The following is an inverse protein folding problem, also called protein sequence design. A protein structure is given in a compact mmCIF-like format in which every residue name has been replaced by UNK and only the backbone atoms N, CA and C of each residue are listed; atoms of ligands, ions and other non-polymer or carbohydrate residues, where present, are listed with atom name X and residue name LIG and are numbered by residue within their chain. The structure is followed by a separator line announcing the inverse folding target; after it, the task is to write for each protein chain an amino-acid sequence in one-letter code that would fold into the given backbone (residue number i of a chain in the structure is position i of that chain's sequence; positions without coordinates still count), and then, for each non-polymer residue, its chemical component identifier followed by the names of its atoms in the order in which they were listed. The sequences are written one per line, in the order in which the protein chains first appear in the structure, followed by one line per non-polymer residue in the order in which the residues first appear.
data_IF_413620229775
#
_entry.id   IF_413620229775
#
_cell.length_a   1.000
_cell.length_b   1.000
_cell.length_c   1.000
_cell.angle_alpha   90.00
_cell.angle_beta   90.00
_cell.angle_gamma   90.00
#
_symmetry.space_group_name_H-M   'P 1'
#
loop_
_entity.id
_entity.type
_entity.pdbx_description
1 polymer ?
#
# COMPACT_ATOMS: atom_id res chain seq x y z
N UNK A 1 20.39 -55.57 -16.55
CA UNK A 1 19.50 -54.54 -16.41
C UNK A 1 19.99 -53.34 -16.05
N UNK A 2 19.04 -52.03 -16.50
CA UNK A 2 19.11 -50.92 -16.32
C UNK A 2 19.16 -50.26 -15.39
N UNK A 3 20.43 -49.81 -14.75
CA UNK A 3 20.05 -48.51 -13.50
C UNK A 3 19.27 -47.54 -14.00
N UNK A 4 17.90 -47.31 -13.46
CA UNK A 4 17.18 -46.07 -13.88
C UNK A 4 17.75 -44.75 -12.44
N UNK A 5 18.57 -43.46 -13.06
CA UNK A 5 19.15 -42.58 -12.45
C UNK A 5 18.38 -41.75 -12.67
N UNK A 6 17.83 -42.00 -11.01
CA UNK A 6 16.65 -40.79 -10.53
C UNK A 6 17.29 -39.33 -10.49
N UNK A 7 16.84 -38.72 -11.68
CA UNK A 7 17.10 -37.02 -11.69
C UNK A 7 16.60 -36.39 -10.64
N UNK A 8 17.01 -35.98 -9.88
CA UNK A 8 16.70 -35.36 -8.77
C UNK A 8 16.35 -33.92 -9.29
N UNK A 9 14.73 -33.62 -9.84
CA UNK A 9 14.24 -32.10 -10.19
C UNK A 9 15.32 -31.34 -9.20
N UNK A 10 16.08 -30.43 -9.62
CA UNK A 10 16.42 -29.30 -9.28
C UNK A 10 15.28 -28.01 -8.73
N UNK A 11 14.35 -27.93 -7.44
CA UNK A 11 14.01 -26.78 -7.18
C UNK A 11 14.24 -25.69 -8.10
N UNK A 12 13.46 -24.95 -9.60
CA UNK A 12 14.08 -23.25 -9.73
C UNK A 12 13.88 -22.65 -8.56
N UNK A 13 15.05 -22.17 -8.18
CA UNK A 13 14.51 -21.19 -7.14
C UNK A 13 13.91 -19.41 -7.80
N UNK A 14 12.67 -19.75 -7.69
CA UNK A 14 12.07 -18.57 -8.27
C UNK A 14 12.97 -17.07 -8.02
N UNK A 15 13.49 -16.78 -8.93
CA UNK A 15 14.55 -15.57 -8.96
C UNK A 15 12.97 -14.37 -7.86
N UNK A 16 13.97 -14.15 -6.48
CA UNK A 16 13.42 -13.38 -5.66
C UNK A 16 12.77 -11.97 -6.48
N UNK A 17 11.85 -12.23 -7.03
CA UNK A 17 10.77 -10.91 -7.59
C UNK A 17 11.29 -9.27 -6.42
N UNK A 18 11.90 -8.76 -7.00
CA UNK A 18 12.07 -7.41 -6.16
C UNK A 18 10.99 -7.35 -4.94
N UNK A 19 11.04 -7.50 -4.11
CA UNK A 19 9.93 -6.63 -2.88
C UNK A 19 11.47 -5.60 -2.63
N UNK A 20 10.69 -4.83 -2.27
CA UNK A 20 11.19 -3.47 -1.87
C UNK A 20 11.74 -3.76 -0.34
N UNK A 21 13.11 -2.78 0.44
CA UNK A 21 13.53 -3.59 1.32
C UNK A 21 12.61 -3.46 3.11
N UNK A 22 11.40 -2.16 2.51
CA UNK A 22 10.88 -2.07 4.21
C UNK A 22 9.62 -2.97 3.57
N UNK A 23 9.26 -4.08 2.66
CA UNK A 23 8.27 -4.92 2.98
C UNK A 23 9.04 -6.25 4.24
N UNK A 24 7.43 -6.57 4.97
CA UNK A 24 7.65 -7.06 6.50
C UNK A 24 7.79 -9.07 6.14
N UNK A 25 6.97 -9.18 4.71
CA UNK A 25 7.07 -10.32 4.38
C UNK A 25 7.00 -10.54 2.58
N UNK A 26 7.83 -11.71 2.65
CA UNK A 26 8.23 -12.17 1.31
C UNK A 26 6.94 -12.29 0.42
N UNK A 27 6.57 -12.45 -0.94
CA UNK A 27 6.05 -12.43 -1.93
C UNK A 27 4.54 -13.30 -1.69
N UNK A 28 3.60 -13.14 -2.13
CA UNK A 28 2.31 -14.20 -1.17
C UNK A 28 1.87 -14.27 0.30
N UNK A 29 2.76 -13.37 0.97
CA UNK A 29 2.70 -13.32 2.40
C UNK A 29 2.55 -12.06 2.16
N UNK A 30 1.30 -11.62 3.57
CA UNK A 30 1.25 -10.13 4.23
C UNK A 30 1.51 -10.16 5.76
N UNK A 31 1.83 -9.24 6.27
CA UNK A 31 1.71 -9.16 7.89
C UNK A 31 0.75 -9.15 8.58
N UNK A 32 0.37 -9.89 9.52
CA UNK A 32 -0.73 -9.58 10.23
C UNK A 32 0.11 -8.90 11.62
N UNK A 33 -0.98 -8.07 12.38
CA UNK A 33 -0.46 -7.31 13.58
C UNK A 33 -0.65 -7.95 14.48
N UNK A 34 0.23 -7.67 15.76
CA UNK A 34 -0.29 -8.35 17.03
C UNK A 34 -1.30 -8.31 17.45
N UNK A 35 -2.32 -9.48 18.01
CA UNK A 35 -3.91 -9.47 18.17
C UNK A 35 -3.91 -10.11 19.55
N UNK A 36 -5.30 -9.95 20.34
CA UNK A 36 -5.43 -11.02 21.19
C UNK A 36 -6.29 -12.55 20.47
N UNK A 37 -5.77 -13.50 21.03
CA UNK A 37 -6.15 -15.27 20.18
C UNK A 37 -6.51 -15.62 21.38
N UNK A 38 -8.11 -15.90 21.33
CA UNK A 38 -8.69 -16.64 22.39
C UNK A 38 -8.55 -18.46 21.79
N UNK A 39 -7.75 -18.71 23.36
CA UNK A 39 -7.46 -20.31 23.00
C UNK A 39 -8.54 -20.81 24.20
N UNK A 40 -8.97 -22.66 23.18
CA UNK A 40 -10.34 -22.82 23.74
C UNK A 40 -9.88 -23.88 25.12
N UNK A 41 -10.15 -24.08 25.61
CA UNK A 41 -10.32 -25.23 26.90
C UNK A 41 -9.83 -26.23 26.51
N UNK A 42 -8.40 -26.65 26.63
CA UNK A 42 -8.47 -27.76 25.92
C UNK A 42 -7.03 -28.58 27.99
N UNK A 43 -6.79 -29.76 27.57
CA UNK A 43 -5.64 -30.73 28.16
C UNK A 43 -4.32 -29.82 28.82
N UNK A 44 -3.75 -28.80 28.12
CA UNK A 44 -3.11 -28.02 28.43
C UNK A 44 -3.75 -26.94 29.36
N UNK A 45 -4.50 -26.41 28.64
CA UNK A 45 -5.35 -25.35 29.16
C UNK A 45 -6.66 -25.72 29.54
N UNK A 46 -7.02 -25.80 30.64
CA UNK A 46 -8.00 -26.51 31.16
C UNK A 46 -9.02 -25.54 31.26
N UNK A 47 -8.32 -24.26 31.20
CA UNK A 47 -9.67 -23.10 31.27
C UNK A 47 -10.20 -22.36 30.23
N UNK A 48 -9.04 -22.71 28.93
CA UNK A 48 -8.91 -21.63 28.03
C UNK A 48 -8.41 -20.34 28.63
N UNK A 49 -8.23 -19.57 27.13
CA UNK A 49 -8.14 -18.03 28.29
C UNK A 49 -7.76 -17.15 26.85
N UNK A 50 -7.56 -15.89 27.00
CA UNK A 50 -6.72 -14.89 25.79
C UNK A 50 -5.54 -14.68 26.14
N UNK A 51 -4.68 -15.12 25.29
CA UNK A 51 -3.18 -14.94 24.76
C UNK A 51 -2.91 -13.86 23.91
N UNK A 52 -1.67 -13.41 23.84
CA UNK A 52 -1.31 -12.80 23.00
C UNK A 52 -0.46 -13.28 21.93
N UNK A 53 -1.03 -13.03 20.42
CA UNK A 53 -0.33 -13.78 19.76
C UNK A 53 0.36 -12.54 18.78
N UNK A 54 1.38 -12.82 18.73
CA UNK A 54 2.35 -11.94 18.44
C UNK A 54 2.48 -11.75 16.52
N UNK A 55 2.97 -10.18 15.86
CA UNK A 55 2.78 -9.99 14.70
C UNK A 55 3.63 -10.92 14.12
N UNK A 56 3.03 -11.24 12.70
CA UNK A 56 3.88 -12.60 11.90
C UNK A 56 3.32 -12.50 10.45
N UNK A 57 4.06 -13.18 9.42
CA UNK A 57 3.47 -13.11 8.31
C UNK A 57 2.73 -14.26 8.13
N UNK A 58 1.58 -14.05 7.05
CA UNK A 58 0.63 -14.82 6.65
C UNK A 58 0.09 -15.17 5.04
N UNK A 59 0.37 -16.11 4.77
CA UNK A 59 -0.14 -16.33 3.74
C UNK A 59 -1.32 -15.98 2.77
N UNK A 60 -1.73 -14.75 1.81
CA UNK A 60 -2.77 -14.51 1.08
C UNK A 60 -3.14 -15.69 0.44
N UNK A 61 -4.76 -15.79 0.08
CA UNK A 61 -5.23 -16.50 -0.67
C UNK A 61 -4.84 -16.95 -2.06
N UNK A 62 -4.07 -15.77 -2.55
CA UNK A 62 -3.78 -15.82 -4.02
C UNK A 62 -2.08 -16.38 -4.46
N UNK A 63 -1.51 -16.20 -3.16
CA UNK A 63 -0.15 -16.27 -2.99
C UNK A 63 0.60 -15.10 -3.94
N UNK A 64 -0.26 -14.05 -4.83
CA UNK A 64 0.38 -13.17 -4.98
C UNK A 64 1.23 -12.03 -4.15
N UNK A 65 2.11 -11.01 -4.76
CA UNK A 65 2.61 -9.85 -3.84
C UNK A 65 1.70 -8.99 -3.84
N UNK A 66 0.86 -8.35 -2.44
CA UNK A 66 -0.12 -7.85 -2.22
C UNK A 66 0.33 -7.22 -1.10
N UNK A 67 -0.07 -5.70 -0.66
CA UNK A 67 0.03 -5.06 0.35
C UNK A 67 -1.05 -4.65 1.25
N UNK A 68 -1.52 -5.41 2.17
CA UNK A 68 -2.50 -5.30 3.26
C UNK A 68 -2.44 -3.96 4.47
N UNK A 69 -3.35 -3.59 4.66
CA UNK A 69 -3.27 -2.48 5.73
C UNK A 69 -2.46 -2.52 7.14
N UNK A 70 -2.57 -3.71 7.29
CA UNK A 70 -1.11 -4.18 8.48
C UNK A 70 -0.13 -3.70 8.39
N UNK A 71 0.60 -4.31 6.67
CA UNK A 71 1.45 -4.31 6.64
C UNK A 71 1.96 -2.72 6.47
N UNK A 72 1.14 -2.16 5.53
CA UNK A 72 1.06 -0.69 5.22
C UNK A 72 1.39 0.16 6.75
N UNK A 73 0.76 0.36 7.56
CA UNK A 73 0.77 0.92 9.05
C UNK A 73 2.17 0.63 9.28
N UNK A 74 2.62 -1.05 9.63
CA UNK A 74 4.16 -1.06 9.84
C UNK A 74 5.38 -0.34 9.31
N UNK A 75 5.39 -0.44 7.82
CA UNK A 75 6.02 0.19 6.94
C UNK A 75 6.25 1.28 7.25
N UNK A 76 5.27 2.24 7.38
CA UNK A 76 4.95 3.75 8.05
C UNK A 76 5.74 3.56 9.32
N UNK A 77 5.17 3.28 10.34
CA UNK A 77 5.66 3.29 11.39
C UNK A 77 7.41 2.84 11.84
N UNK A 78 8.09 1.77 10.91
CA UNK A 78 9.34 1.22 10.88
C UNK A 78 10.53 2.73 10.37
N UNK A 79 9.49 3.35 9.12
CA UNK A 79 10.70 3.77 7.91
C UNK A 79 10.21 5.34 7.59
N UNK A 80 9.06 6.17 8.09
CA UNK A 80 8.69 7.14 7.51
C UNK A 80 9.80 7.92 8.21
N UNK A 81 9.71 7.98 9.29
CA UNK A 81 10.43 9.51 10.32
C UNK A 81 11.63 9.62 9.94
N UNK A 82 12.80 8.50 9.08
CA UNK A 82 13.99 8.68 8.58
C UNK A 82 14.25 9.07 7.32
N UNK A 83 12.58 9.35 6.36
CA UNK A 83 13.29 9.60 5.28
C UNK A 83 13.67 11.19 5.07
N UNK A 84 14.51 11.28 4.48
CA UNK A 84 15.01 12.66 4.26
C UNK A 84 14.09 13.83 3.66
N UNK A 85 13.70 13.35 2.37
CA UNK A 85 13.31 14.08 1.23
C UNK A 85 11.69 13.76 1.64
N UNK A 86 11.35 15.36 2.08
CA UNK A 86 9.95 15.39 2.82
C UNK A 86 9.45 16.99 1.38
N UNK A 87 8.19 16.92 1.62
CA UNK A 87 7.64 17.92 0.87
C UNK A 87 8.17 18.75 1.36
N UNK A 88 7.76 20.47 1.06
CA UNK A 88 7.94 21.82 1.64
C UNK A 88 7.07 21.56 2.63
N UNK A 89 7.46 22.16 3.88
CA UNK A 89 6.89 22.80 5.58
C UNK A 89 5.93 23.37 5.31
N UNK A 90 5.58 23.93 4.25
CA UNK A 90 4.34 25.14 4.11
C UNK A 90 2.98 24.00 4.50
N UNK A 91 2.25 24.59 4.94
CA UNK A 91 1.01 24.09 5.07
C UNK A 91 -0.29 24.59 3.86
N UNK A 92 0.28 25.22 3.51
CA UNK A 92 -0.21 25.53 1.99
C UNK A 92 -2.03 26.90 2.29
N UNK A 93 -1.41 27.03 3.39
CA UNK A 93 -2.51 28.05 4.08
C UNK A 93 -3.76 27.53 4.66
N UNK A 94 -3.47 25.82 4.67
CA UNK A 94 -4.26 25.23 5.72
C UNK A 94 -4.45 25.19 7.24
N UNK A 95 -4.97 25.18 8.26
CA UNK A 95 -4.92 25.67 9.53
C UNK A 95 -5.46 24.61 10.42
N UNK A 96 -5.75 24.43 11.89
CA UNK A 96 -6.20 23.07 12.78
C UNK A 96 -5.63 21.77 12.62
N UNK A 97 -7.40 21.86 12.59
CA UNK A 97 -7.02 20.24 12.31
C UNK A 97 -6.89 19.65 10.74
N UNK A 98 -6.46 20.76 10.52
CA UNK A 98 -6.45 20.80 8.48
C UNK A 98 -4.82 20.84 8.30
N UNK A 99 -3.86 20.90 9.22
CA UNK A 99 -2.65 20.59 9.13
C UNK A 99 -1.83 20.01 7.96
N UNK A 100 -1.66 20.56 6.64
CA UNK A 100 -0.95 19.42 6.18
C UNK A 100 0.36 18.77 6.23
N UNK A 101 0.97 19.56 6.87
CA UNK A 101 2.08 19.08 7.63
C UNK A 101 2.11 17.83 8.72
N UNK A 102 1.55 17.85 9.41
CA UNK A 102 1.39 16.66 9.78
C UNK A 102 1.07 14.98 8.22
N UNK A 103 1.25 15.15 7.61
CA UNK A 103 1.27 13.94 6.71
C UNK A 103 2.59 13.89 5.91
N UNK A 104 3.46 15.04 6.09
CA UNK A 104 4.99 14.98 5.35
C UNK A 104 5.33 13.83 5.35
N UNK A 105 5.81 13.10 6.74
CA UNK A 105 5.92 11.75 7.12
C UNK A 105 5.63 10.78 6.10
N UNK A 106 4.06 10.32 6.25
CA UNK A 106 3.56 9.57 5.16
C UNK A 106 3.31 9.98 3.68
N UNK A 107 3.27 10.82 3.60
CA UNK A 107 3.31 11.89 1.93
C UNK A 107 5.17 11.05 1.58
N UNK A 108 6.09 11.84 2.01
CA UNK A 108 7.66 11.03 1.99
C UNK A 108 7.81 10.24 1.68
N UNK A 109 7.53 8.94 2.73
CA UNK A 109 7.28 7.70 3.19
C UNK A 109 7.10 7.24 2.07
N UNK A 110 6.06 7.06 1.58
CA UNK A 110 5.02 6.27 0.49
C UNK A 110 5.51 6.63 -0.72
N UNK A 111 5.75 8.03 -1.04
CA UNK A 111 6.30 8.52 -2.45
C UNK A 111 8.00 7.59 -2.65
N UNK A 112 8.63 7.70 -1.65
CA UNK A 112 10.09 6.71 -1.70
C UNK A 112 10.00 5.60 -2.33
N UNK A 113 8.95 4.91 -1.42
CA UNK A 113 8.66 3.40 -1.71
C UNK A 113 8.04 3.14 -3.16
N UNK A 114 7.12 4.04 -3.71
CA UNK A 114 6.58 3.88 -4.92
C UNK A 114 7.59 4.13 -6.20
N UNK A 115 8.55 5.21 -6.10
CA UNK A 115 9.38 5.56 -7.04
C UNK A 115 10.48 4.78 -6.72
N UNK A 116 10.97 4.30 -5.49
CA UNK A 116 11.61 2.70 -5.50
C UNK A 116 11.31 1.41 -5.99
N UNK A 117 10.03 1.40 -5.96
CA UNK A 117 9.39 0.31 -6.59
C UNK A 117 9.17 0.19 -8.08
N UNK A 118 9.16 1.09 -8.97
CA UNK A 118 8.53 1.42 -10.00
C UNK A 118 9.74 1.70 -10.48
N UNK A 119 10.85 2.00 -10.29
CA UNK A 119 11.53 2.88 -11.33
C UNK A 119 11.70 3.69 -12.03
N UNK A 120 10.28 4.95 -11.99
CA UNK A 120 10.18 5.62 -13.23
C UNK A 120 11.23 6.47 -13.85
N UNK A 121 11.19 7.35 -15.16
CA UNK A 121 12.57 8.07 -15.60
C UNK A 121 12.74 9.57 -14.90
N UNK A 122 11.22 9.23 -13.93
CA UNK A 122 11.56 10.88 -13.62
C UNK A 122 11.01 10.60 -12.16
N UNK A 123 11.42 10.19 -10.94
CA UNK A 123 10.44 10.35 -9.77
C UNK A 123 9.26 11.08 -9.74
N UNK A 124 8.41 10.71 -8.79
CA UNK A 124 7.21 11.71 -8.28
C UNK A 124 7.79 12.16 -7.25
N UNK A 125 7.66 14.10 -7.01
CA UNK A 125 8.11 14.57 -6.60
C UNK A 125 6.88 14.66 -4.70
N UNK A 126 7.35 14.70 -3.89
CA UNK A 126 6.48 14.25 -2.50
C UNK A 126 5.42 16.11 -2.41
N UNK A 127 6.12 17.12 -3.00
CA UNK A 127 5.21 18.29 -3.40
C UNK A 127 3.97 18.20 -4.04
N UNK A 128 3.82 17.43 -4.92
CA UNK A 128 2.60 17.05 -6.08
C UNK A 128 2.00 16.53 -5.45
N UNK A 129 2.33 15.47 -4.81
CA UNK A 129 1.05 14.72 -3.91
C UNK A 129 0.80 15.52 -2.59
N UNK A 130 1.28 16.07 -1.85
CA UNK A 130 0.67 17.43 -0.71
C UNK A 130 -0.08 17.94 -1.59
N UNK A 131 0.47 18.80 -2.68
CA UNK A 131 -0.77 19.36 -3.53
C UNK A 131 -1.94 18.97 -3.48
N UNK A 132 -1.57 17.97 -4.60
CA UNK A 132 -3.17 16.82 -4.46
C UNK A 132 -3.86 16.51 -3.64
N UNK A 133 -3.11 16.35 -2.07
CA UNK A 133 -4.37 16.04 -1.12
C UNK A 133 -4.86 17.49 -0.96
N UNK A 134 -4.13 18.39 -0.81
CA UNK A 134 -4.94 20.11 -0.65
C UNK A 134 -6.14 20.27 -1.61
N UNK A 135 -5.63 19.57 -2.72
CA UNK A 135 -7.15 19.93 -3.87
C UNK A 135 -7.94 19.06 -3.68
N UNK A 136 -7.77 17.52 -3.03
CA UNK A 136 -8.82 16.84 -2.73
C UNK A 136 -9.51 16.87 -1.74
N UNK A 137 -9.05 17.16 -0.56
CA UNK A 137 -9.62 16.23 0.67
C UNK A 137 -9.36 18.03 1.39
N UNK A 138 -8.50 19.03 1.18
CA UNK A 138 -8.36 19.79 1.75
C UNK A 138 -7.65 19.46 3.50
N UNK A 139 -6.70 18.21 3.37
CA UNK A 139 -6.44 17.79 4.44
C UNK A 139 -7.45 17.18 5.25
N UNK A 140 -8.78 16.80 5.32
CA UNK A 140 -9.55 16.03 5.83
C UNK A 140 -9.14 14.53 5.47
N UNK A 141 -9.18 13.73 6.16
CA UNK A 141 -9.00 11.81 5.70
C UNK A 141 -10.22 11.72 6.05
N UNK A 142 -11.32 12.39 6.91
CA UNK A 142 -12.07 11.69 7.22
C UNK A 142 -13.74 11.30 5.84
N UNK A 143 -12.97 12.67 5.21
CA UNK A 143 -13.86 13.32 3.81
C UNK A 143 -14.79 12.37 2.99
N UNK A 144 -15.43 12.23 2.96
CA UNK A 144 -16.37 11.60 1.86
C UNK A 144 -17.46 12.10 0.62
N UNK A 145 -17.47 12.12 -0.10
CA UNK A 145 -17.88 12.91 -1.64
C UNK A 145 -18.78 11.97 -1.67
N UNK A 146 -19.69 12.68 -1.73
CA UNK A 146 -21.52 12.40 -2.58
C UNK A 146 -21.89 11.00 -1.57
N UNK A 147 -22.08 11.14 -0.24
CA UNK A 147 -22.26 10.17 0.34
C UNK A 147 -23.64 9.33 0.65
N UNK A 148 -24.10 9.71 -0.74
CA UNK A 148 -25.44 8.95 -0.88
C UNK A 148 -25.27 7.94 -2.52
N UNK A 149 -23.59 7.74 -2.45
CA UNK A 149 -23.37 7.44 -4.14
C UNK A 149 -22.23 5.80 -3.52
N UNK A 150 -22.75 4.93 -3.59
CA UNK A 150 -21.94 3.33 -3.66
C UNK A 150 -20.29 3.92 -4.25
N UNK A 151 -19.82 4.31 -5.05
CA UNK A 151 -18.40 4.80 -5.24
C UNK A 151 -17.97 5.91 -5.04
N UNK A 152 -18.62 5.95 -3.81
CA UNK A 152 -18.11 7.52 -3.02
C UNK A 152 -16.45 7.50 -2.80
N UNK A 153 -15.49 8.68 -3.19
CA UNK A 153 -14.73 8.93 -3.18
C UNK A 153 -13.84 8.95 -1.54
N UNK A 154 -13.40 8.31 -0.86
CA UNK A 154 -12.38 8.59 0.02
C UNK A 154 -11.39 9.27 0.73
N UNK A 155 -11.11 9.80 1.70
CA UNK A 155 -9.89 10.06 2.57
C UNK A 155 -9.32 10.92 1.93
N UNK A 156 -7.66 11.31 2.35
CA UNK A 156 -6.98 12.37 1.35
C UNK A 156 -6.96 12.52 -0.30
N UNK A 157 -6.45 11.35 -0.87
CA UNK A 157 -7.01 11.83 -1.93
C UNK A 157 -7.52 11.24 -2.59
N UNK A 158 -9.04 10.88 -1.98
CA UNK A 158 -10.19 11.04 -2.86
C UNK A 158 -10.30 9.83 -4.01
N UNK A 159 -9.84 8.81 -2.94
CA UNK A 159 -10.10 7.41 -3.41
C UNK A 159 -11.31 6.65 -3.85
N UNK A 160 -11.94 6.49 -4.89
CA UNK A 160 -13.89 5.56 -5.31
C UNK A 160 -13.37 4.29 -4.81
N UNK A 161 -14.26 3.62 -4.47
CA UNK A 161 -14.44 2.40 -4.34
C UNK A 161 -14.39 1.66 -5.76
N UNK A 162 -14.39 2.34 -6.56
CA UNK A 162 -14.26 1.07 -7.85
C UNK A 162 -12.64 1.37 -8.60
N UNK A 163 -11.98 2.72 -7.71
CA UNK A 163 -10.12 2.44 -7.95
C UNK A 163 -9.67 1.74 -7.14
N UNK A 164 -10.20 1.49 -5.84
CA UNK A 164 -10.35 0.49 -4.73
C UNK A 164 -10.01 -0.86 -5.13
N UNK A 165 -11.40 -1.39 -5.90
CA UNK A 165 -11.38 -2.61 -6.51
C UNK A 165 -10.26 -2.83 -7.60
N UNK A 166 -9.90 -2.26 -8.41
CA UNK A 166 -8.75 -2.09 -9.24
C UNK A 166 -7.72 -2.59 -8.97
N UNK A 167 -7.76 -1.77 -7.77
CA UNK A 167 -5.99 -1.54 -7.22
C UNK A 167 -5.61 -3.21 -6.66
N UNK A 168 -6.84 -3.73 -6.33
CA UNK A 168 -7.37 -5.05 -5.50
C UNK A 168 -7.70 -6.14 -6.35
N UNK A 169 -7.58 -6.00 -7.84
CA UNK A 169 -8.49 -6.90 -9.21
C UNK A 169 -6.87 -7.63 -10.06
N UNK A 170 -6.70 -8.66 -9.32
CA UNK A 170 -5.95 -9.51 -9.80
C UNK A 170 -6.16 -10.17 -10.60
N UNK A 171 -7.35 -10.15 -11.70
CA UNK A 171 -7.45 -10.48 -12.74
C UNK A 171 -8.41 -9.55 -13.78
N UNK A 172 -8.14 -8.26 -13.08
CA UNK A 172 -8.26 -7.01 -13.77
C UNK A 172 -7.02 -5.86 -14.86
N UNK A 173 -7.53 -4.63 -14.38
CA UNK A 173 -6.06 -3.67 -15.55
C UNK A 173 -5.14 -3.70 -14.61
N UNK A 174 -4.60 -3.97 -13.40
CA UNK A 174 -2.98 -4.08 -12.77
C UNK A 174 -2.68 -5.80 -13.18
N UNK A 175 -1.07 -5.59 -13.04
CA UNK A 175 -0.30 -7.11 -13.47
C UNK A 175 0.24 -6.84 -12.35
N UNK A 176 0.94 -6.40 -11.49
CA UNK A 176 1.52 -6.61 -10.33
C UNK A 176 1.29 -5.35 -8.85
N UNK A 177 2.08 -5.50 -8.03
CA UNK A 177 2.07 -4.74 -6.70
C UNK A 177 0.74 -3.87 -6.09
N UNK A 178 -0.51 -5.28 -5.51
CA UNK A 178 -1.96 -4.96 -5.78
C UNK A 178 -2.01 -4.55 -4.12
N UNK A 179 -2.98 -3.77 -3.83
CA UNK A 179 -3.59 -3.68 -2.77
C UNK A 179 -5.20 -4.46 -2.11
N UNK A 180 -4.63 -4.41 -1.01
CA UNK A 180 -6.16 -5.01 -0.81
C UNK A 180 -6.94 -4.56 0.68
N UNK A 181 -7.19 -3.55 0.60
CA UNK A 181 -8.09 -2.45 1.09
C UNK A 181 -9.88 -2.60 1.60
N UNK A 182 -10.11 -2.79 2.22
CA UNK A 182 -11.71 -2.02 2.34
C UNK A 182 -12.14 -0.85 2.50
N UNK A 183 -13.41 -0.11 2.04
CA UNK A 183 -13.90 1.01 2.20
C UNK A 183 -13.54 1.91 3.56
N UNK A 184 -13.51 1.40 4.53
CA UNK A 184 -12.93 2.06 6.24
C UNK A 184 -11.62 2.28 6.03
N UNK A 185 -10.36 1.43 6.02
CA UNK A 185 -9.05 1.05 5.67
C UNK A 185 -8.94 2.45 4.85
N UNK A 186 -9.64 2.88 4.06
CA UNK A 186 -9.37 4.20 2.87
C UNK A 186 -9.31 5.58 3.91
N UNK A 187 -9.99 5.89 5.42
CA UNK A 187 -9.96 6.92 5.97
C UNK A 187 -8.75 6.88 6.63
N UNK A 188 -8.07 5.61 6.73
CA UNK A 188 -6.74 5.96 7.33
C UNK A 188 -6.12 6.44 6.58
N UNK A 189 -4.99 7.76 6.95
CA UNK A 189 -4.38 8.81 5.91
C UNK A 189 -3.19 7.31 5.38
N UNK A 190 -2.39 6.61 5.91
CA UNK A 190 -1.62 6.06 5.58
C UNK A 190 -1.73 5.18 4.26
N UNK A 191 -2.92 4.41 4.59
CA UNK A 191 -3.58 3.03 3.36
C UNK A 191 -4.06 4.20 2.44
N UNK A 192 -4.24 5.42 2.56
CA UNK A 192 -5.19 6.62 1.55
C UNK A 192 -3.94 7.01 0.37
N UNK A 193 -2.65 7.14 1.40
CA UNK A 193 -1.89 8.00 0.45
C UNK A 193 -1.30 7.04 -0.13
N UNK A 194 -0.90 5.91 0.52
CA UNK A 194 -0.33 4.30 -0.14
C UNK A 194 -1.22 3.86 -1.48
N UNK A 195 -2.72 3.87 -1.61
CA UNK A 195 -3.38 3.88 -2.83
C UNK A 195 -3.18 4.99 -3.28
N UNK A 196 -3.19 6.06 -3.07
CA UNK A 196 -3.48 7.31 -4.32
C UNK A 196 -2.27 7.40 -4.98
N UNK A 197 -1.28 7.25 -4.47
CA UNK A 197 0.33 7.08 -5.42
C UNK A 197 0.28 5.93 -6.32
N UNK A 198 -0.03 4.48 -5.60
CA UNK A 198 -0.03 3.16 -6.79
C UNK A 198 -1.17 3.79 -7.88
N UNK A 199 -2.12 4.65 -7.34
CA UNK A 199 -3.03 4.81 -8.82
C UNK A 199 -2.19 5.79 -9.80
N UNK A 200 -1.65 6.86 -8.98
CA UNK A 200 -0.88 8.06 -10.12
C UNK A 200 0.11 6.84 -10.81
N UNK A 201 0.86 6.18 -10.58
CA UNK A 201 1.38 5.61 -11.20
C UNK A 201 1.29 4.24 -12.12
N UNK A 202 0.15 4.21 -11.96
CA UNK A 202 -1.22 3.21 -12.73
C UNK A 202 -1.14 4.63 -14.13
N UNK A 203 -1.93 5.81 -13.57
CA UNK A 203 -2.67 6.74 -14.08
C UNK A 203 -1.04 6.92 -15.46
N UNK A 204 -0.37 7.59 -14.77
CA UNK A 204 1.68 7.89 -15.49
C UNK A 204 1.56 6.62 -17.06
N UNK A 205 1.06 5.46 -16.57
CA UNK A 205 1.44 3.82 -17.16
C UNK A 205 0.64 4.11 -17.95
N UNK A 206 -0.82 4.52 -18.12
CA UNK A 206 -1.68 4.32 -19.39
C UNK A 206 -1.36 5.86 -19.72
N UNK A 207 -1.31 6.76 -19.44
CA UNK A 207 -0.98 8.31 -19.99
C UNK A 207 0.61 7.87 -20.99
N UNK A 208 1.62 7.40 -20.55
CA UNK A 208 2.30 6.58 -21.09
C UNK A 208 2.70 6.11 -22.73
N UNK A 209 1.33 4.64 -22.25
CA UNK A 209 0.93 3.84 -23.75
C UNK A 209 0.10 4.78 -24.86
N UNK A 210 -0.82 5.54 -23.92
CA UNK A 210 -1.42 6.82 -25.19
C UNK A 210 -0.36 7.59 -25.72
N UNK A 211 0.60 8.03 -24.83
CA UNK A 211 0.89 9.31 -25.57
C UNK A 211 2.26 8.37 -26.37
N UNK A 212 2.18 7.37 -26.35
CA UNK A 212 3.78 6.62 -26.96
C UNK A 212 5.04 7.20 -26.91
N UNK A 213 5.24 7.69 -25.27
CA UNK A 213 6.62 8.06 -24.82
C UNK A 213 6.14 8.23 -23.41
N UNK A 214 7.33 8.56 -22.43
CA UNK A 214 7.25 8.34 -21.06
C UNK A 214 6.43 9.63 -20.60
N UNK A 215 5.57 9.13 -19.89
CA UNK A 215 4.44 10.56 -19.33
C UNK A 215 5.24 11.21 -18.42
N UNK A 216 5.17 12.76 -18.61
CA UNK A 216 5.84 13.53 -17.08
C UNK A 216 4.03 13.27 -15.99
N UNK A 217 4.73 13.90 -15.07
CA UNK A 217 3.88 13.84 -13.64
C UNK A 217 2.81 14.78 -13.89
N UNK A 218 2.85 15.99 -14.57
CA UNK A 218 1.96 17.18 -14.95
C UNK A 218 0.92 16.61 -16.12
N UNK A 219 1.14 15.72 -16.95
CA UNK A 219 0.34 14.86 -17.92
C UNK A 219 0.04 13.75 -17.21
N UNK A 220 -0.14 13.66 -15.92
CA UNK A 220 -0.77 12.05 -15.31
C UNK A 220 -1.97 12.35 -14.37
#
# INVERSE_FOLDING_TARGET
MKKGSSKKAGKKVVKQRNTHAWRLCPPGQHWRRTHALTVPPSKKNPKGGVTTRHGHCVFNPTHKDQLYPDEIQEIGTRNFSKVKEKPCPSDLGFKGKNKGNRYDDLIAGWTKYWNEVFKPDSDLDPNIVKALIATESGFNSGILANKKNKNSARGLMQITNDTRKILGDENGELKDHYLTLTRDELNDPSTNICAGIRWLFRKREVASSLLKRPATWEET
#
